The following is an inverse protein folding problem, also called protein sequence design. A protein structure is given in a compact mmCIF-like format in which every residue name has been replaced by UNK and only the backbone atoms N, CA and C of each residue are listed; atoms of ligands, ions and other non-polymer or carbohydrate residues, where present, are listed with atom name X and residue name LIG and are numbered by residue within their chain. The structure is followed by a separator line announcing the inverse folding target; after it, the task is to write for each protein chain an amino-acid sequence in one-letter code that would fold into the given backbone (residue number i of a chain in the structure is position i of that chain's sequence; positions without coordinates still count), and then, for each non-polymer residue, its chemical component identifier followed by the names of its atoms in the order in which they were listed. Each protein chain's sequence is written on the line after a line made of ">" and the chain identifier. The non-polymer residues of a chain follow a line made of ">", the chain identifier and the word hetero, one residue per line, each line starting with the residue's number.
data_IF_584481590439
#
_entry.id   IF_584481590439
#
_cell.length_a   1.000
_cell.length_b   1.000
_cell.length_c   1.000
_cell.angle_alpha   90.00
_cell.angle_beta   90.00
_cell.angle_gamma   90.00
#
_symmetry.space_group_name_H-M   'P 1'
#
loop_
_entity.id
_entity.type
_entity.pdbx_description
1 polymer ?
#
# COMPACT_ATOMS: atom_id res chain seq x y z
N UNK A 1 0.69 -3.12 9.82
CA UNK A 1 -0.40 -3.47 8.88
C UNK A 1 -1.25 -4.26 9.07
N UNK A 2 -0.98 -5.69 10.46
CA UNK A 2 -1.89 -5.90 11.18
C UNK A 2 -3.02 -5.46 11.54
N UNK A 3 -2.65 -4.43 12.39
CA UNK A 3 -3.48 -3.51 12.99
C UNK A 3 -4.50 -2.70 12.25
N UNK A 4 -3.97 -2.24 11.26
CA UNK A 4 -5.27 -2.02 10.33
C UNK A 4 -6.10 -2.92 9.93
N UNK A 5 -5.68 -3.94 9.66
CA UNK A 5 -6.19 -4.84 9.01
C UNK A 5 -7.55 -5.56 9.73
N UNK A 6 -7.33 -5.27 10.77
CA UNK A 6 -8.11 -6.04 12.53
C UNK A 6 -9.30 -4.92 12.91
N UNK A 7 -9.29 -3.69 11.95
CA UNK A 7 -9.81 -2.35 11.83
C UNK A 7 -10.97 -2.04 10.92
N UNK A 8 -11.87 -1.04 11.32
CA UNK A 8 -12.74 -1.10 10.35
C UNK A 8 -12.19 -0.47 8.73
N UNK A 9 -10.92 0.31 8.85
CA UNK A 9 -10.35 0.87 8.02
C UNK A 9 -9.11 -0.05 6.95
N UNK A 10 -9.83 -1.86 7.08
CA UNK A 10 -8.79 -2.24 6.40
C UNK A 10 -8.97 -2.54 5.17
N UNK A 11 -10.40 -1.89 4.50
CA UNK A 11 -10.13 -1.81 3.19
C UNK A 11 -10.12 -0.45 2.41
N UNK A 12 -9.49 0.06 3.29
CA UNK A 12 -9.32 1.29 2.85
C UNK A 12 -7.40 1.64 2.45
N UNK A 13 -6.60 2.00 1.19
CA UNK A 13 -5.54 2.35 1.44
C UNK A 13 -4.90 3.26 2.35
N UNK A 14 -5.62 4.12 2.29
CA UNK A 14 -5.62 5.18 3.07
C UNK A 14 -5.04 5.27 4.81
N UNK A 15 -5.70 4.44 5.28
CA UNK A 15 -5.28 3.41 6.54
C UNK A 15 -4.32 2.88 6.66
N UNK A 16 -4.09 2.23 5.72
CA UNK A 16 -2.37 1.99 5.44
C UNK A 16 -1.28 2.96 5.40
N UNK A 17 -1.25 3.73 5.03
CA UNK A 17 -0.42 5.19 4.50
C UNK A 17 -0.24 5.50 5.52
N UNK A 18 -1.57 6.35 6.31
CA UNK A 18 -1.39 6.72 7.04
C UNK A 18 -0.96 6.26 9.20
N UNK A 19 -0.80 5.14 8.60
CA UNK A 19 -0.21 4.18 9.54
C UNK A 19 1.40 3.87 9.37
N UNK A 20 1.36 3.77 8.33
CA UNK A 20 3.03 3.78 7.93
C UNK A 20 3.58 4.77 8.14
N UNK A 21 2.87 6.40 8.14
CA UNK A 21 3.32 7.58 8.33
C UNK A 21 3.44 7.75 9.77
N UNK A 22 2.49 7.46 10.47
CA UNK A 22 2.49 7.55 12.33
C UNK A 22 3.62 6.65 12.51
N UNK A 23 3.97 5.43 12.06
CA UNK A 23 5.45 4.75 12.57
C UNK A 23 7.26 5.63 11.24
N UNK A 24 6.43 6.51 11.07
CA UNK A 24 8.13 7.28 10.93
C UNK A 24 8.17 7.16 9.33
N UNK A 25 7.74 6.57 8.68
CA UNK A 25 8.01 6.46 7.07
C UNK A 25 7.49 7.79 6.20
N UNK A 26 8.19 8.36 5.45
CA UNK A 26 7.99 9.18 4.77
C UNK A 26 6.87 8.81 3.71
N UNK A 27 5.69 9.50 3.40
CA UNK A 27 4.64 9.85 2.80
C UNK A 27 4.94 10.04 1.05
N UNK A 28 5.68 10.62 0.65
CA UNK A 28 6.39 11.29 0.00
C UNK A 28 6.91 9.80 -0.97
N UNK A 29 7.69 9.10 -0.37
CA UNK A 29 8.18 8.07 -0.71
C UNK A 29 7.09 6.93 -0.63
N UNK A 30 5.95 7.13 -0.44
CA UNK A 30 4.86 6.14 -0.86
C UNK A 30 4.36 5.65 -1.73
N UNK A 31 3.48 4.88 -2.20
CA UNK A 31 2.72 4.08 -3.40
C UNK A 31 1.29 3.32 -2.46
N UNK A 32 0.44 3.54 -3.39
CA UNK A 32 -0.84 2.60 -2.67
C UNK A 32 -1.62 2.36 -4.20
N UNK A 33 -2.18 1.23 -4.27
CA UNK A 33 -3.44 0.98 -5.30
C UNK A 33 -4.39 1.42 -5.05
N UNK A 34 -5.38 1.65 -6.15
CA UNK A 34 -6.97 2.44 -6.08
C UNK A 34 -7.86 1.68 -4.94
N UNK A 35 -8.39 1.28 -4.22
CA UNK A 35 -9.99 1.51 -2.99
C UNK A 35 -10.38 0.38 -3.70
N UNK A 36 -11.41 0.74 -5.12
CA UNK A 36 -12.14 0.47 -5.97
C UNK A 36 -11.38 -0.12 -6.87
N UNK A 37 -12.23 -1.21 -7.65
CA UNK A 37 -12.13 -1.51 -9.05
C UNK A 37 -12.74 -0.65 -9.93
N UNK A 38 -12.33 -0.62 -11.45
CA UNK A 38 -12.97 0.38 -12.48
C UNK A 38 -14.37 -0.14 -12.72
N UNK A 39 -15.07 -1.03 -11.90
CA UNK A 39 -16.39 -0.71 -12.21
C UNK A 39 -17.03 -0.50 -10.27
N UNK A 40 -16.31 -0.10 -9.82
CA UNK A 40 -17.01 0.86 -8.66
C UNK A 40 -17.13 -1.07 -6.88
N UNK A 41 -16.53 -1.95 -7.89
CA UNK A 41 -16.20 -2.45 -6.70
C UNK A 41 -15.13 -2.41 -5.63
N UNK A 42 -15.45 -2.84 -4.21
CA UNK A 42 -14.05 -2.54 -3.19
C UNK A 42 -13.06 -3.48 -4.39
N UNK A 43 -11.80 -3.26 -3.84
CA UNK A 43 -10.92 -3.83 -4.42
C UNK A 43 -10.66 -4.42 -3.53
N UNK A 44 -10.51 -6.23 -4.22
CA UNK A 44 -9.92 -7.80 -3.81
C UNK A 44 -8.20 -7.72 -3.14
N UNK A 45 -7.90 -7.06 -3.15
CA UNK A 45 -6.05 -6.76 -2.77
C UNK A 45 -6.45 -5.24 -2.99
N UNK A 46 -5.28 -4.43 -1.83
CA UNK A 46 -4.64 -3.44 -2.26
C UNK A 46 -3.13 -3.88 -1.70
N UNK A 47 -2.17 -2.95 -2.36
CA UNK A 47 -0.60 -3.20 -2.00
C UNK A 47 -0.56 -1.45 -1.96
N UNK A 48 0.47 -1.48 -0.78
CA UNK A 48 1.63 -0.33 -0.63
C UNK A 48 2.47 -0.84 0.09
N UNK A 49 3.53 0.46 -0.38
CA UNK A 49 5.05 0.33 -0.49
C UNK A 49 5.14 1.89 0.12
N UNK A 50 6.40 1.67 0.60
CA UNK A 50 7.54 2.49 1.16
C UNK A 50 8.87 2.05 0.66
N UNK A 51 9.45 3.38 -0.10
CA UNK A 51 10.50 3.36 -0.80
C UNK A 51 11.89 4.04 0.04
N UNK A 52 12.81 2.84 0.34
CA UNK A 52 14.54 3.68 0.71
C UNK A 52 15.34 3.52 0.39
N UNK A 53 15.94 4.31 -0.03
CA UNK A 53 17.15 4.02 -1.31
C UNK A 53 16.37 3.13 -2.55
N UNK A 54 16.95 1.87 -2.73
CA UNK A 54 16.96 1.63 -3.91
C UNK A 54 15.84 -0.09 -3.51
N UNK A 55 15.33 0.31 -2.35
CA UNK A 55 14.67 -0.64 -1.82
C UNK A 55 13.12 -0.24 -1.70
N UNK A 56 12.33 -1.00 -1.62
CA UNK A 56 10.96 -0.84 -1.72
C UNK A 56 10.40 -2.39 -0.42
N UNK A 57 10.03 -1.89 0.57
CA UNK A 57 9.16 -2.45 1.42
C UNK A 57 7.67 -2.23 1.04
N UNK A 58 6.77 -3.95 0.40
CA UNK A 58 6.04 -3.88 -0.07
C UNK A 58 4.50 -4.58 0.32
N UNK A 59 3.63 -4.00 0.72
CA UNK A 59 2.37 -4.58 1.64
C UNK A 59 1.36 -5.07 0.82
N UNK A 60 0.93 -6.32 1.34
CA UNK A 60 -0.65 -6.66 0.39
C UNK A 60 -1.19 -6.93 1.38
N UNK A 61 -2.89 -6.49 1.24
CA UNK A 61 -3.74 -6.46 2.14
C UNK A 61 -5.32 -7.14 0.86
N UNK A 62 -5.92 -7.25 1.89
CA UNK A 62 -7.46 -7.79 1.13
C UNK A 62 -7.65 -9.01 1.30
N UNK A 63 -9.08 -9.84 1.08
CA UNK A 63 -10.23 -10.90 1.76
C UNK A 63 -9.00 -11.92 0.72
N UNK A 64 -8.77 -11.40 -0.66
CA UNK A 64 -7.88 -12.38 -1.24
C UNK A 64 -6.47 -12.84 -1.16
N UNK A 65 -6.11 -11.71 -0.26
CA UNK A 65 -4.89 -11.91 0.69
C UNK A 65 -4.39 -12.88 1.61
N UNK A 66 -5.74 -12.66 2.50
CA UNK A 66 -6.07 -13.21 3.73
C UNK A 66 -5.18 -12.31 4.84
N UNK A 67 -4.00 -13.16 5.35
CA UNK A 67 -3.68 -12.00 6.50
C UNK A 67 -2.90 -11.40 6.03
N UNK A 68 -2.37 -10.45 6.08
CA UNK A 68 -1.38 -9.04 5.79
C UNK A 68 0.07 -9.58 6.03
N UNK A 69 0.68 -9.61 5.15
CA UNK A 69 2.05 -10.28 4.06
C UNK A 69 2.44 -8.78 3.66
N UNK A 70 3.84 -8.61 4.11
CA UNK A 70 5.03 -7.65 3.59
C UNK A 70 6.24 -8.28 2.90
N UNK A 71 7.24 -7.82 1.94
CA UNK A 71 8.28 -8.22 1.72
C UNK A 71 9.63 -7.10 0.91
N UNK A 72 10.36 -7.18 0.83
CA UNK A 72 11.53 -6.15 0.82
C UNK A 72 12.08 -6.76 -0.96
N UNK A 73 11.70 -5.35 -1.94
CA UNK A 73 12.19 -6.06 -3.56
C UNK A 73 12.81 -4.87 -3.57
N UNK A 74 13.61 -4.75 -4.77
CA UNK A 74 14.48 -3.62 -5.46
C UNK A 74 13.21 -2.85 -5.83
N UNK A 75 13.51 -1.34 -6.24
CA UNK A 75 12.88 -0.45 -6.80
C UNK A 75 12.60 -1.18 -8.56
N UNK A 76 11.63 -0.69 -8.90
CA UNK A 76 11.52 -0.31 -10.34
C UNK A 76 12.98 0.38 -11.12
N UNK A 77 13.53 0.56 -12.40
CA UNK A 77 14.09 1.44 -13.13
C UNK A 77 13.76 2.34 -12.99
N UNK A 78 12.64 2.87 -12.77
CA UNK A 78 12.04 4.59 -12.59
C UNK A 78 11.88 4.78 -11.53
N UNK A 79 12.83 4.14 -10.23
CA UNK A 79 12.32 4.56 -9.36
C UNK A 79 10.92 4.07 -8.32
N UNK A 80 10.20 3.48 -9.19
CA UNK A 80 8.81 3.31 -8.42
C UNK A 80 8.92 1.75 -7.94
N UNK A 81 8.13 1.72 -6.35
CA UNK A 81 8.06 0.49 -5.99
C UNK A 81 6.63 -0.60 -6.39
N UNK A 82 5.98 -0.13 -6.85
CA UNK A 82 4.90 -0.55 -7.33
C UNK A 82 4.56 -0.64 -8.79
N UNK A 83 3.99 -1.77 -9.71
CA UNK A 83 3.91 -1.92 -10.99
C UNK A 83 2.44 -1.51 -11.19
N UNK A 84 2.26 -0.58 -12.25
CA UNK A 84 0.97 -0.08 -13.09
C UNK A 84 0.94 1.46 -12.47
N UNK A 85 -0.68 1.60 -12.64
CA UNK A 85 -1.05 3.26 -11.88
C UNK A 85 -1.15 3.05 -10.76
N UNK A 86 -1.10 4.22 -9.60
CA UNK A 86 -0.99 4.25 -8.49
C UNK A 86 -2.14 5.04 -7.81
N UNK A 87 -2.94 5.40 -6.95
CA UNK A 87 -3.85 6.44 -6.68
C UNK A 87 -2.78 7.22 -5.99
N UNK A 88 -2.75 8.20 -6.52
CA UNK A 88 -2.15 9.42 -5.37
C UNK A 88 -2.51 9.68 -4.32
N UNK A 89 -1.07 10.34 -3.76
CA UNK A 89 -1.00 10.60 -1.96
C UNK A 89 -1.42 12.13 -1.47
N UNK A 90 -2.49 12.74 -2.05
CA UNK A 90 -2.74 13.74 -1.84
C UNK A 90 -3.22 14.64 -0.52
N UNK A 91 -3.30 14.10 0.09
CA UNK A 91 -3.33 14.43 1.84
C UNK A 91 -2.54 14.39 2.84
#
# INVERSE_FOLDING_TARGET
>A
MQSVWNSDGRGAGRAYVDALAAGGFDKGAMQVTADTSTVGNPAESIQVSVRWGEQCLIGQVGEATGEPVATVLGALPDGACLLGETRPIDW
#
